data_IF_892536219034
#
_entry.id   IF_892536219034
#
_cell.length_a   1.000
_cell.length_b   1.000
_cell.length_c   1.000
_cell.angle_alpha   90.00
_cell.angle_beta   90.00
_cell.angle_gamma   90.00
#
_symmetry.space_group_name_H-M   'P 1'
#
loop_
_entity.id
_entity.type
_entity.pdbx_description
1 polymer ?
#
# COMPACT_ATOMS: atom_id res chain seq x y z
N UNK A 1 -67.39 -34.19 -43.75
CA UNK A 1 -68.23 -35.29 -45.10
C UNK A 1 -67.19 -34.59 -46.08
N UNK A 2 -65.52 -34.42 -46.41
CA UNK A 2 -65.44 -35.29 -46.60
C UNK A 2 -63.80 -35.50 -46.31
N UNK A 3 -62.27 -36.07 -45.43
CA UNK A 3 -62.01 -37.36 -45.93
C UNK A 3 -61.30 -37.52 -47.35
N UNK A 4 -59.87 -37.20 -47.28
CA UNK A 4 -58.76 -38.04 -48.16
C UNK A 4 -58.48 -37.62 -49.14
N UNK A 5 -57.18 -38.00 -49.69
CA UNK A 5 -56.49 -38.56 -50.94
C UNK A 5 -55.33 -36.88 -51.09
N UNK A 6 -54.12 -36.62 -51.33
CA UNK A 6 -53.15 -37.59 -51.54
C UNK A 6 -51.85 -37.12 -51.26
N UNK A 7 -50.51 -37.93 -50.56
CA UNK A 7 -48.92 -37.56 -50.24
C UNK A 7 -48.87 -37.90 -51.95
N UNK A 8 -46.98 -38.09 -52.33
CA UNK A 8 -46.34 -36.94 -51.61
C UNK A 8 -45.39 -36.26 -52.83
N UNK A 9 -44.42 -34.94 -52.43
CA UNK A 9 -43.53 -34.93 -53.31
C UNK A 9 -42.92 -33.73 -52.54
N UNK A 10 -42.07 -34.22 -51.68
CA UNK A 10 -40.74 -34.43 -52.01
C UNK A 10 -39.68 -32.79 -51.82
N UNK A 11 -39.07 -33.13 -50.93
CA UNK A 11 -37.87 -32.23 -50.79
C UNK A 11 -38.07 -30.90 -50.53
N UNK A 12 -36.76 -30.16 -49.79
CA UNK A 12 -35.81 -28.91 -48.96
C UNK A 12 -36.90 -28.62 -48.12
N UNK A 13 -36.95 -28.76 -46.61
CA UNK A 13 -36.23 -27.81 -45.80
C UNK A 13 -35.65 -28.40 -44.68
N UNK A 14 -34.84 -29.26 -44.02
CA UNK A 14 -33.71 -29.77 -42.50
C UNK A 14 -33.57 -28.51 -42.45
N UNK A 15 -34.12 -27.79 -41.91
CA UNK A 15 -33.27 -26.40 -41.09
C UNK A 15 -32.89 -26.99 -39.59
N UNK A 16 -31.66 -27.91 -39.53
CA UNK A 16 -31.66 -27.92 -37.91
C UNK A 16 -30.50 -26.59 -37.88
N UNK A 17 -31.55 -25.82 -36.77
CA UNK A 17 -31.53 -24.75 -35.99
C UNK A 17 -30.68 -25.46 -34.71
N UNK A 18 -29.60 -25.96 -35.13
CA UNK A 18 -28.33 -26.23 -34.07
C UNK A 18 -28.47 -25.31 -32.58
N UNK A 19 -28.59 -25.67 -31.90
CA UNK A 19 -28.37 -25.18 -30.64
C UNK A 19 -26.85 -24.73 -30.35
N UNK A 20 -26.20 -23.48 -30.53
CA UNK A 20 -24.96 -23.42 -30.65
C UNK A 20 -24.76 -23.16 -28.89
N UNK A 21 -24.14 -24.18 -28.21
CA UNK A 21 -23.53 -24.27 -27.07
C UNK A 21 -22.45 -22.88 -27.09
N UNK A 22 -22.55 -21.82 -26.92
CA UNK A 22 -21.58 -21.33 -26.32
C UNK A 22 -20.88 -22.15 -25.55
N UNK A 23 -19.36 -22.09 -25.68
CA UNK A 23 -18.35 -22.37 -24.74
C UNK A 23 -18.12 -21.36 -24.15
N UNK A 24 -18.35 -20.77 -23.16
CA UNK A 24 -18.32 -19.75 -22.03
C UNK A 24 -16.88 -20.54 -21.86
N UNK A 25 -15.77 -19.34 -22.08
CA UNK A 25 -14.75 -19.49 -21.79
C UNK A 25 -14.60 -19.72 -19.98
N UNK A 26 -14.44 -21.16 -19.60
CA UNK A 26 -13.64 -21.14 -18.14
C UNK A 26 -12.00 -20.43 -17.87
N UNK A 27 -11.60 -20.35 -18.82
CA UNK A 27 -10.76 -19.42 -18.81
C UNK A 27 -10.53 -17.70 -17.58
N UNK A 28 -11.70 -17.15 -18.15
CA UNK A 28 -12.12 -16.20 -17.10
C UNK A 28 -12.25 -16.24 -16.06
N UNK A 29 -12.79 -17.27 -15.37
CA UNK A 29 -13.11 -17.92 -14.25
C UNK A 29 -11.32 -18.47 -13.30
N UNK A 30 -10.61 -19.21 -14.28
CA UNK A 30 -9.58 -19.31 -13.74
C UNK A 30 -8.20 -18.26 -13.48
N UNK A 31 -8.44 -17.11 -13.44
CA UNK A 31 -7.85 -15.98 -12.99
C UNK A 31 -8.08 -15.25 -12.04
N UNK A 32 -9.15 -15.67 -11.64
CA UNK A 32 -9.80 -15.00 -10.35
C UNK A 32 -9.25 -15.76 -9.23
N UNK A 33 -8.37 -17.20 -9.09
CA UNK A 33 -7.61 -17.66 -7.88
C UNK A 33 -6.59 -18.19 -8.36
N UNK A 34 -5.41 -17.43 -8.80
CA UNK A 34 -4.19 -17.85 -8.69
C UNK A 34 -3.31 -16.54 -9.18
N UNK A 35 -3.67 -15.58 -7.55
CA UNK A 35 -2.73 -14.57 -7.75
C UNK A 35 -1.21 -15.28 -7.25
N UNK A 36 -0.18 -14.45 -8.04
CA UNK A 36 0.92 -14.54 -7.57
C UNK A 36 1.68 -15.87 -8.30
N UNK A 37 1.23 -16.14 -9.88
CA UNK A 37 1.99 -16.63 -10.66
C UNK A 37 2.88 -15.76 -10.91
N UNK A 38 4.64 -15.97 -11.68
CA UNK A 38 5.80 -15.58 -12.28
C UNK A 38 5.20 -15.24 -14.08
N UNK A 39 5.78 -13.68 -14.28
CA UNK A 39 5.52 -13.95 -15.24
C UNK A 39 5.60 -14.33 -16.90
N UNK A 40 4.90 -14.84 -17.46
CA UNK A 40 4.66 -15.98 -18.53
C UNK A 40 4.07 -17.14 -17.93
N UNK A 41 3.85 -17.32 -17.19
CA UNK A 41 3.22 -18.56 -16.15
C UNK A 41 1.78 -18.58 -16.10
N UNK A 42 0.79 -19.60 -16.68
CA UNK A 42 -0.41 -20.14 -16.38
C UNK A 42 -0.98 -21.42 -16.09
N UNK A 43 -1.80 -21.55 -15.20
CA UNK A 43 -2.11 -22.50 -14.47
C UNK A 43 -2.67 -23.75 -15.81
N UNK A 44 -2.82 -25.29 -15.71
CA UNK A 44 -2.86 -25.89 -16.35
C UNK A 44 -4.11 -26.35 -15.84
N UNK A 45 -5.29 -26.95 -16.34
CA UNK A 45 -6.00 -27.79 -16.31
C UNK A 45 -6.23 -29.59 -15.50
N UNK A 46 -5.06 -29.95 -15.59
CA UNK A 46 -4.63 -30.95 -14.99
C UNK A 46 -3.75 -31.05 -13.89
N UNK A 47 -3.63 -29.97 -13.14
CA UNK A 47 -2.47 -29.77 -12.20
C UNK A 47 -1.25 -28.79 -12.85
N UNK A 48 -0.49 -28.33 -12.05
CA UNK A 48 0.87 -27.73 -12.46
C UNK A 48 0.35 -26.47 -13.63
N UNK A 49 1.66 -26.11 -13.91
CA UNK A 49 1.47 -24.74 -14.37
C UNK A 49 2.68 -24.83 -16.22
N UNK A 50 2.31 -23.60 -17.10
CA UNK A 50 3.26 -23.45 -18.14
C UNK A 50 3.93 -22.15 -18.33
N UNK A 51 4.64 -21.75 -18.37
CA UNK A 51 5.95 -20.77 -18.45
C UNK A 51 6.53 -20.90 -19.54
N UNK A 52 5.98 -19.01 -20.08
CA UNK A 52 7.03 -18.73 -21.39
C UNK A 52 8.51 -18.42 -20.82
N UNK A 53 9.17 -18.96 -21.38
CA UNK A 53 10.57 -18.02 -20.58
C UNK A 53 11.68 -18.17 -22.02
N UNK A 54 11.77 -17.01 -22.14
CA UNK A 54 13.40 -16.88 -23.10
C UNK A 54 14.61 -17.69 -23.02
N UNK A 55 14.97 -18.46 -23.42
CA UNK A 55 16.31 -18.98 -24.10
C UNK A 55 16.89 -18.67 -25.27
N UNK A 56 18.41 -17.81 -25.30
CA UNK A 56 18.90 -17.63 -26.52
C UNK A 56 18.01 -16.86 -27.52
N UNK A 57 16.88 -15.68 -26.97
CA UNK A 57 16.37 -15.41 -28.25
C UNK A 57 15.26 -15.28 -28.64
N UNK A 58 14.74 -17.05 -27.96
CA UNK A 58 13.69 -17.98 -28.59
C UNK A 58 12.94 -18.44 -27.28
N UNK A 59 11.76 -17.70 -27.51
CA UNK A 59 10.16 -18.33 -26.84
C UNK A 59 10.22 -19.67 -26.63
N UNK A 60 10.61 -20.37 -25.58
CA UNK A 60 10.79 -21.66 -24.74
C UNK A 60 9.62 -22.23 -24.29
N UNK A 61 8.46 -22.84 -23.85
CA UNK A 61 7.32 -22.74 -22.90
C UNK A 61 7.89 -24.30 -22.21
N UNK A 62 8.21 -24.13 -21.04
CA UNK A 62 8.43 -25.30 -19.63
C UNK A 62 7.01 -25.62 -19.05
N UNK A 63 6.58 -26.55 -18.90
CA UNK A 63 5.86 -27.10 -18.10
C UNK A 63 6.56 -27.71 -16.60
N UNK A 64 5.63 -27.10 -15.77
CA UNK A 64 5.50 -27.99 -14.26
C UNK A 64 4.57 -28.60 -13.80
N UNK A 65 4.90 -29.68 -13.08
CA UNK A 65 4.05 -30.37 -12.45
C UNK A 65 3.19 -29.88 -11.11
N UNK A 66 3.90 -28.66 -10.54
CA UNK A 66 3.49 -28.29 -9.29
C UNK A 66 3.23 -26.58 -9.59
N UNK A 67 2.15 -26.47 -9.18
CA UNK A 67 1.70 -25.16 -9.02
C UNK A 67 2.77 -23.80 -8.34
N UNK A 68 3.10 -23.85 -6.74
CA UNK A 68 4.22 -23.68 -6.13
C UNK A 68 5.45 -22.93 -6.87
N UNK A 69 6.30 -24.42 -8.00
CA UNK A 69 7.07 -24.54 -8.92
C UNK A 69 7.20 -22.57 -9.72
N UNK A 70 5.82 -22.18 -10.06
CA UNK A 70 5.45 -21.39 -11.12
C UNK A 70 5.11 -19.91 -10.00
N UNK A 71 5.16 -19.90 -8.91
CA UNK A 71 4.57 -19.37 -8.25
C UNK A 71 5.90 -18.30 -7.97
N UNK A 72 5.57 -16.31 -8.15
CA UNK A 72 6.35 -15.91 -7.37
C UNK A 72 6.44 -15.86 -5.93
N UNK A 73 8.11 -16.14 -5.56
CA UNK A 73 8.90 -16.07 -4.24
C UNK A 73 8.61 -14.71 -3.38
N UNK A 74 6.98 -14.76 -2.93
CA UNK A 74 6.97 -13.53 -2.05
C UNK A 74 7.69 -12.91 -0.85
N UNK A 75 8.52 -13.97 -0.51
CA UNK A 75 9.01 -14.01 0.74
C UNK A 75 10.71 -13.04 0.88
N UNK A 76 10.64 -12.79 0.26
CA UNK A 76 12.18 -11.71 0.06
C UNK A 76 11.89 -10.32 0.61
N UNK A 77 10.79 -9.36 0.37
CA UNK A 77 10.68 -8.59 0.79
C UNK A 77 10.60 -8.01 1.30
N UNK A 78 9.56 -8.78 2.67
CA UNK A 78 9.59 -8.93 4.22
C UNK A 78 10.55 -8.98 4.83
N UNK A 79 11.65 -10.10 4.36
CA UNK A 79 12.56 -9.88 5.24
C UNK A 79 14.04 -9.28 4.58
N UNK A 80 13.95 -8.93 3.65
CA UNK A 80 14.84 -7.87 3.31
C UNK A 80 14.56 -6.91 3.95
N UNK A 81 13.38 -6.21 4.34
CA UNK A 81 12.75 -4.68 4.47
C UNK A 81 13.19 -4.79 5.70
N UNK A 82 12.76 -6.10 6.24
CA UNK A 82 13.25 -6.57 8.34
C UNK A 82 14.62 -6.10 8.34
N UNK A 83 15.49 -6.78 7.67
CA UNK A 83 17.08 -6.63 7.46
C UNK A 83 17.54 -5.34 7.03
N UNK A 84 17.12 -4.88 6.00
CA UNK A 84 17.13 -3.38 5.81
C UNK A 84 16.86 -2.59 6.73
N UNK A 85 15.46 -2.09 7.01
CA UNK A 85 15.37 -1.56 8.65
C UNK A 85 15.99 -2.06 9.85
N UNK A 86 16.97 -3.11 9.83
CA UNK A 86 17.30 -3.51 11.35
C UNK A 86 18.62 -2.66 10.99
N UNK A 87 19.81 -2.79 10.17
CA UNK A 87 20.79 -2.19 9.70
C UNK A 87 20.57 -0.91 9.52
N UNK A 88 19.35 -0.20 9.00
CA UNK A 88 19.20 1.14 8.89
C UNK A 88 18.79 1.70 10.88
N UNK A 89 18.12 1.19 11.80
CA UNK A 89 18.42 1.50 13.05
C UNK A 89 19.91 1.12 13.63
N UNK A 90 20.84 0.15 13.41
CA UNK A 90 22.05 0.06 14.14
C UNK A 90 22.72 1.08 13.64
N UNK A 91 23.10 1.58 11.95
CA UNK A 91 23.82 2.66 11.74
C UNK A 91 23.13 3.74 11.93
N UNK A 92 21.67 4.29 11.77
CA UNK A 92 21.27 5.18 11.89
C UNK A 92 20.67 5.92 13.09
N UNK A 93 20.19 4.96 14.30
CA UNK A 93 19.20 4.84 15.14
C UNK A 93 19.27 6.38 15.74
N UNK A 94 20.74 6.41 16.28
CA UNK A 94 21.04 6.99 17.23
C UNK A 94 21.74 8.36 17.05
N UNK A 95 21.92 8.84 16.03
CA UNK A 95 22.31 10.15 15.80
C UNK A 95 22.22 11.26 16.44
N UNK A 96 23.06 12.16 16.72
CA UNK A 96 22.58 13.61 17.59
C UNK A 96 22.16 14.47 16.23
N UNK A 97 20.88 15.43 17.04
CA UNK A 97 20.14 16.72 15.98
C UNK A 97 20.87 17.09 15.21
N UNK A 98 20.63 17.15 14.23
CA UNK A 98 21.19 18.13 13.17
C UNK A 98 22.16 16.75 12.75
N UNK A 99 22.70 15.71 12.77
CA UNK A 99 23.90 14.97 12.13
C UNK A 99 23.35 13.88 10.68
N UNK A 100 24.34 13.94 10.12
CA UNK A 100 23.94 13.14 8.88
C UNK A 100 25.28 12.24 8.54
N UNK A 101 24.68 10.50 8.15
CA UNK A 101 26.04 9.99 7.83
C UNK A 101 26.66 10.14 6.81
N UNK A 102 27.90 9.96 6.81
CA UNK A 102 28.87 9.61 5.62
C UNK A 102 28.68 8.31 5.13
N UNK A 103 28.81 8.31 3.54
CA UNK A 103 28.96 6.49 3.30
C UNK A 103 30.39 5.99 2.98
N UNK A 104 31.52 6.65 3.31
CA UNK A 104 33.01 5.93 3.32
C UNK A 104 33.02 6.03 5.25
N UNK A 105 32.88 6.45 5.89
CA UNK A 105 32.67 6.40 7.54
C UNK A 105 32.14 8.14 7.98
N UNK A 106 32.12 8.02 9.45
CA UNK A 106 31.54 9.56 9.96
C UNK A 106 30.37 9.83 9.90
N UNK A 107 30.59 11.19 9.95
CA UNK A 107 29.05 11.92 10.23
C UNK A 107 28.99 13.79 9.87
N UNK A 108 28.82 14.01 9.36
CA UNK A 108 27.98 15.69 9.36
C UNK A 108 27.04 16.13 10.09
N UNK A 109 27.74 17.22 10.85
CA UNK A 109 26.72 17.75 11.97
C UNK A 109 26.82 19.41 11.98
N UNK A 110 25.37 19.60 11.85
CA UNK A 110 25.67 21.24 11.91
C UNK A 110 25.56 21.62 13.36
N UNK A 111 26.49 22.33 13.98
CA UNK A 111 26.88 22.40 15.17
C UNK A 111 26.80 23.95 15.39
N UNK A 112 26.14 24.28 16.66
CA UNK A 112 26.61 25.89 16.74
C UNK A 112 27.93 26.39 18.16
N UNK A 113 28.44 27.70 16.91
CA UNK A 113 29.74 27.89 17.85
C UNK A 113 29.97 28.86 18.96
N UNK A 114 30.89 29.15 19.62
CA UNK A 114 31.14 29.72 21.01
C UNK A 114 30.32 31.30 20.26
N UNK A 115 30.44 31.69 19.12
CA UNK A 115 29.84 33.26 18.71
C UNK A 115 27.88 32.84 18.43
N UNK A 116 27.49 31.80 18.16
CA UNK A 116 26.19 30.99 18.51
C UNK A 116 25.54 30.72 16.52
N UNK A 117 26.67 30.89 15.81
CA UNK A 117 26.43 30.29 14.80
C UNK A 117 26.62 28.95 14.41
N UNK A 118 25.66 28.57 13.10
CA UNK A 118 25.88 26.84 12.60
C UNK A 118 27.21 26.99 12.26
N UNK A 119 27.75 25.81 12.88
CA UNK A 119 28.98 25.78 11.99
C UNK A 119 28.97 23.97 11.57
N UNK A 120 29.26 23.83 10.31
CA UNK A 120 29.45 22.09 9.93
C UNK A 120 30.41 21.68 10.45
N UNK A 121 30.31 20.54 11.44
CA UNK A 121 31.35 19.87 11.42
C UNK A 121 31.45 18.89 11.13
N UNK A 122 32.43 18.17 10.38
CA UNK A 122 32.56 16.73 9.93
C UNK A 122 33.76 15.96 11.25
N UNK A 123 33.09 14.87 11.26
CA UNK A 123 33.50 13.35 12.21
C UNK A 123 33.97 11.87 11.63
N UNK A 124 34.56 11.88 11.55
CA UNK A 124 35.22 10.55 10.93
C UNK A 124 35.05 9.11 11.80
N UNK A 125 34.68 9.22 13.24
CA UNK A 125 34.28 8.24 14.17
C UNK A 125 32.82 8.46 14.44
N UNK A 126 31.90 7.36 13.75
CA UNK A 126 30.70 6.98 14.12
C UNK A 126 30.03 7.51 15.65
N UNK A 127 30.72 6.89 15.90
CA UNK A 127 30.72 7.40 18.21
C UNK A 127 30.69 8.79 18.53
N UNK A 128 31.27 9.85 17.55
CA UNK A 128 31.00 11.00 17.83
C UNK A 128 29.67 11.68 17.36
N UNK A 129 29.47 10.74 16.02
CA UNK A 129 28.26 11.51 15.58
C UNK A 129 26.83 11.18 16.37
N UNK A 130 27.03 9.76 17.43
CA UNK A 130 25.60 9.56 18.18
C UNK A 130 25.55 9.77 19.36
N UNK A 131 24.20 10.50 20.23
CA UNK A 131 23.58 10.90 21.14
C UNK A 131 24.53 9.26 22.11
N UNK A 132 24.98 10.22 23.19
CA UNK A 132 25.14 9.36 24.49
C UNK A 132 23.81 9.17 25.05
N UNK A 133 22.69 8.26 25.07
CA UNK A 133 21.71 8.06 25.66
C UNK A 133 21.88 7.53 26.81
N UNK A 134 22.08 8.54 28.09
CA UNK A 134 22.53 8.56 29.19
C UNK A 134 21.65 6.94 29.71
N UNK A 135 22.52 5.93 30.29
CA UNK A 135 22.10 4.78 30.68
C UNK A 135 20.74 5.01 31.66
N UNK A 136 20.81 6.39 32.77
CA UNK A 136 19.47 6.31 33.26
C UNK A 136 18.11 6.95 32.33
N UNK A 137 18.57 7.62 31.56
CA UNK A 137 17.01 7.97 30.02
C UNK A 137 16.76 6.42 29.59
N UNK A 138 17.85 5.24 29.59
CA UNK A 138 16.89 3.98 28.98
C UNK A 138 16.01 3.29 30.39
N UNK A 139 16.65 3.67 31.39
CA UNK A 139 16.45 2.60 32.76
C UNK A 139 14.90 3.59 33.16
N UNK A 140 15.04 4.80 32.88
CA UNK A 140 13.93 5.41 33.06
C UNK A 140 12.25 5.10 31.81
N UNK A 141 12.97 5.09 31.02
CA UNK A 141 12.22 4.64 29.41
C UNK A 141 11.71 3.33 30.10
N UNK A 142 12.65 2.31 30.33
CA UNK A 142 12.26 0.98 30.62
C UNK A 142 11.06 1.17 31.95
N UNK A 143 11.20 1.55 32.84
CA UNK A 143 10.50 1.77 33.73
C UNK A 143 9.13 2.33 33.55
N UNK A 144 9.08 3.71 33.23
CA UNK A 144 7.74 3.55 32.34
C UNK A 144 6.99 3.24 31.72
N UNK A 145 7.19 2.29 30.90
CA UNK A 145 7.15 1.62 29.93
C UNK A 145 7.11 -0.08 30.70
N UNK A 146 7.09 -0.26 31.74
CA UNK A 146 6.54 -1.57 33.21
C UNK A 146 5.46 -0.67 34.08
N UNK A 147 5.67 0.49 34.02
CA UNK A 147 4.49 1.38 34.80
C UNK A 147 3.42 0.90 33.82
N UNK A 148 3.53 1.61 32.80
CA UNK A 148 2.51 1.56 31.77
C UNK A 148 1.66 0.36 31.28
N UNK A 149 2.72 -0.64 31.13
CA UNK A 149 2.33 -2.12 31.46
C UNK A 149 1.49 -2.66 32.63
N UNK A 150 1.59 -2.22 33.38
CA UNK A 150 1.05 -2.87 34.66
C UNK A 150 -0.12 -2.06 35.03
N UNK A 151 -0.18 -0.83 34.66
CA UNK A 151 -1.47 0.30 34.73
C UNK A 151 -2.14 -0.37 33.91
N UNK A 152 -1.84 -0.15 32.40
CA UNK A 152 -2.92 -0.30 31.46
C UNK A 152 -2.89 -1.78 30.49
N UNK A 153 -1.60 -2.50 30.51
CA UNK A 153 -2.09 -3.50 29.99
C UNK A 153 -2.47 -4.98 29.98
N UNK A 154 -3.51 -4.70 31.36
CA UNK A 154 -4.70 -5.77 31.78
C UNK A 154 -5.71 -5.92 31.54
N UNK A 155 -6.47 -4.46 30.95
CA UNK A 155 -7.63 -4.24 31.05
C UNK A 155 -8.52 -4.54 29.73
N UNK A 156 -9.43 -4.83 29.42
CA UNK A 156 -10.64 -5.66 28.33
C UNK A 156 -10.22 -4.72 27.41
N UNK A 157 -10.20 -4.92 26.11
CA UNK A 157 -10.91 -4.09 24.79
C UNK A 157 -12.32 -3.23 25.13
N UNK A 158 -11.53 -2.11 24.85
CA UNK A 158 -12.54 -1.25 25.16
C UNK A 158 -12.89 -0.76 26.28
N UNK A 159 -12.20 -0.69 26.97
CA UNK A 159 -12.12 -0.32 28.67
C UNK A 159 -10.84 0.17 29.08
N UNK A 160 -11.49 1.46 29.52
CA UNK A 160 -10.36 2.60 29.65
C UNK A 160 -10.56 2.97 31.27
N UNK A 161 -9.05 3.15 32.33
CA UNK A 161 -9.17 3.39 34.01
C UNK A 161 -9.82 5.18 34.07
N UNK A 162 -10.09 5.26 35.08
CA UNK A 162 -10.66 5.86 35.52
C UNK A 162 -9.33 6.96 36.79
N UNK A 163 -9.14 8.01 36.72
CA UNK A 163 -8.03 8.75 37.75
C UNK A 163 -8.54 8.29 39.36
N UNK A 164 -10.23 8.27 39.19
CA UNK A 164 -10.68 8.13 40.57
C UNK A 164 -10.73 6.73 40.93
N UNK A 165 -10.12 5.50 40.32
CA UNK A 165 -10.25 4.04 40.10
C UNK A 165 -11.38 3.66 39.63
N UNK A 166 -11.43 2.67 39.22
CA UNK A 166 -12.06 1.73 38.44
C UNK A 166 -12.07 2.31 36.69
N UNK A 167 -12.90 1.80 35.78
CA UNK A 167 -12.68 2.28 34.53
C UNK A 167 -14.21 1.83 33.81
N UNK A 168 -13.70 2.60 32.59
CA UNK A 168 -15.76 2.88 31.45
C UNK A 168 -15.11 2.00 30.47
N UNK A 169 -16.03 1.03 30.14
CA UNK A 169 -16.11 0.07 29.02
C UNK A 169 -16.99 0.36 28.22
N UNK A 170 -16.74 0.37 27.13
CA UNK A 170 -17.83 0.10 25.65
C UNK A 170 -18.25 -0.76 25.51
N UNK A 171 -19.42 -1.31 26.16
CA UNK A 171 -20.01 -2.98 26.05
C UNK A 171 -20.97 -2.88 24.84
N UNK A 172 -21.31 -4.49 24.13
CA UNK A 172 -22.97 -4.23 23.48
C UNK A 172 -24.05 -4.35 24.29
N UNK A 173 -25.19 -3.99 24.30
CA UNK A 173 -26.32 -4.07 25.34
C UNK A 173 -26.80 -5.43 24.02
N UNK A 174 -28.04 -6.12 24.60
CA UNK A 174 -28.42 -7.03 24.09
C UNK A 174 -28.88 -6.91 22.69
N UNK A 175 -29.30 -6.13 22.33
CA UNK A 175 -29.57 -5.46 21.21
C UNK A 175 -28.26 -5.17 19.80
N UNK A 176 -27.75 -5.22 20.41
CA UNK A 176 -26.12 -4.76 20.02
C UNK A 176 -25.73 -3.31 19.62
N UNK A 177 -26.35 -2.50 20.79
CA UNK A 177 -26.34 -0.87 20.73
C UNK A 177 -24.89 -1.06 21.72
N UNK A 178 -23.94 -0.02 21.18
CA UNK A 178 -23.07 0.94 22.40
C UNK A 178 -23.30 1.52 23.55
N UNK A 179 -23.21 0.64 24.53
CA UNK A 179 -23.63 0.94 26.06
C UNK A 179 -22.23 1.15 26.81
N UNK A 180 -22.23 2.47 27.24
CA UNK A 180 -20.83 2.65 28.28
C UNK A 180 -21.28 2.13 29.90
N UNK A 181 -20.77 0.64 29.84
CA UNK A 181 -20.46 0.40 31.54
C UNK A 181 -19.27 1.10 32.63
N UNK A 182 -19.67 1.64 33.64
CA UNK A 182 -18.96 2.51 34.28
C UNK A 182 -18.51 1.23 35.74
N UNK A 183 -17.15 0.58 35.72
CA UNK A 183 -16.71 -0.16 36.98
C UNK A 183 -16.28 0.42 38.17
N UNK A 184 -16.52 0.35 39.36
CA UNK A 184 -15.89 0.97 40.68
C UNK A 184 -14.53 0.63 40.62
N UNK A 185 -14.17 -1.20 40.73
CA UNK A 185 -13.25 -1.20 40.36
C UNK A 185 -11.96 -1.75 39.20
N UNK A 186 -10.67 -1.58 38.95
CA UNK A 186 -10.06 -2.00 38.23
C UNK A 186 -9.95 -3.37 37.86
N UNK A 187 -10.47 -4.27 38.88
CA UNK A 187 -10.26 -5.77 38.58
C UNK A 187 -11.56 -6.20 37.87
N UNK A 188 -12.88 -5.47 37.47
CA UNK A 188 -13.98 -5.61 37.36
C UNK A 188 -13.25 -5.62 35.58
N UNK A 189 -12.30 -4.69 35.06
CA UNK A 189 -12.29 -4.68 33.70
C UNK A 189 -10.71 -4.93 33.37
N UNK A 190 -10.21 -5.84 34.16
CA UNK A 190 -9.13 -6.88 33.32
C UNK A 190 -9.24 -8.16 33.13
N UNK A 191 -8.56 -8.27 31.93
CA UNK A 191 -9.14 -9.69 31.28
C UNK A 191 -8.66 -10.72 32.44
N UNK A 192 -8.70 -11.95 32.52
CA UNK A 192 -8.97 -12.92 33.55
C UNK A 192 -7.72 -13.94 33.00
N UNK A 193 -6.58 -14.41 33.35
CA UNK A 193 -6.09 -15.16 32.73
C UNK A 193 -6.32 -16.52 31.77
N UNK A 194 -7.54 -16.85 32.24
CA UNK A 194 -8.79 -17.72 31.40
C UNK A 194 -8.82 -17.55 29.84
N UNK A 195 -9.24 -16.10 29.72
CA UNK A 195 -9.33 -15.42 28.45
C UNK A 195 -8.47 -15.26 27.46
N UNK A 196 -7.41 -14.96 28.46
CA UNK A 196 -6.24 -14.60 27.24
C UNK A 196 -5.69 -15.77 26.47
N UNK A 197 -5.63 -16.87 26.63
CA UNK A 197 -6.17 -18.09 25.84
C UNK A 197 -7.14 -19.02 25.13
N UNK A 198 -7.75 -18.24 24.37
CA UNK A 198 -8.97 -18.02 23.59
C UNK A 198 -9.14 -17.36 22.62
N UNK A 199 -7.60 -16.61 22.29
CA UNK A 199 -7.12 -15.71 21.09
C UNK A 199 -6.91 -15.88 20.16
N UNK A 200 -7.40 -17.07 18.95
CA UNK A 200 -6.76 -17.29 18.26
C UNK A 200 -6.83 -16.30 17.23
N UNK A 201 -5.59 -16.34 16.33
CA UNK A 201 -4.86 -15.48 15.69
C UNK A 201 -5.71 -14.47 14.41
N UNK A 202 -6.82 -13.68 14.94
CA UNK A 202 -7.61 -13.47 13.72
C UNK A 202 -7.37 -12.18 14.08
N UNK A 203 -6.69 -12.14 12.53
CA UNK A 203 -6.32 -10.13 12.41
C UNK A 203 -6.42 -9.28 13.77
N UNK A 204 -4.97 -8.65 13.77
CA UNK A 204 -5.01 -7.06 14.17
C UNK A 204 -4.96 -6.44 12.90
N UNK A 205 -6.91 -6.13 13.02
CA UNK A 205 -7.33 -5.15 12.43
C UNK A 205 -7.38 -3.91 13.58
N UNK A 206 -6.66 -2.96 13.72
CA UNK A 206 -6.81 -1.63 14.90
C UNK A 206 -8.06 -1.35 14.75
N UNK A 207 -8.78 -1.25 15.83
CA UNK A 207 -10.49 -0.72 16.20
C UNK A 207 -10.79 0.52 15.05
N UNK A 208 -11.31 0.42 14.05
CA UNK A 208 -11.64 1.56 12.98
C UNK A 208 -11.76 2.94 13.93
N UNK A 209 -12.26 3.03 15.07
CA UNK A 209 -12.43 4.36 14.83
C UNK A 209 -11.95 4.89 16.25
N UNK A 210 -10.91 4.73 17.24
CA UNK A 210 -9.79 5.30 17.37
C UNK A 210 -9.45 6.28 17.18
N UNK A 211 -9.92 7.89 17.28
CA UNK A 211 -9.52 8.83 16.70
C UNK A 211 -8.52 9.42 17.18
N UNK A 212 -7.27 9.02 16.43
CA UNK A 212 -5.77 9.15 16.49
C UNK A 212 -5.31 10.68 16.30
N UNK A 213 -4.96 11.67 17.16
CA UNK A 213 -4.92 12.82 16.11
C UNK A 213 -3.86 13.11 15.63
N UNK A 214 -3.11 12.17 15.49
CA UNK A 214 -1.82 12.14 14.78
C UNK A 214 -2.31 11.38 13.35
N UNK A 215 -3.26 10.52 13.37
CA UNK A 215 -3.83 9.59 12.10
C UNK A 215 -4.44 10.82 11.44
N UNK A 216 -5.45 11.89 11.86
CA UNK A 216 -6.16 12.85 11.64
C UNK A 216 -5.59 13.98 10.94
N UNK A 217 -4.30 14.56 11.75
CA UNK A 217 -3.61 15.29 10.87
C UNK A 217 -2.65 14.62 9.69
N UNK A 218 -2.53 13.38 9.66
CA UNK A 218 -1.81 13.04 8.82
C UNK A 218 -2.57 12.63 7.54
N UNK A 219 -3.81 12.53 7.81
CA UNK A 219 -4.92 12.47 6.55
C UNK A 219 -5.03 13.87 5.98
N UNK A 220 -5.31 15.15 6.97
CA UNK A 220 -5.13 16.58 6.34
C UNK A 220 -3.94 16.86 6.09
N UNK A 221 -3.10 16.40 5.82
CA UNK A 221 -1.98 17.00 5.25
C UNK A 221 -1.87 15.95 4.06
N UNK A 222 -2.12 15.13 3.90
CA UNK A 222 -2.50 13.89 2.79
C UNK A 222 -3.27 14.86 1.73
N UNK A 223 -4.72 15.53 2.19
CA UNK A 223 -5.67 16.03 1.41
C UNK A 223 -5.02 16.94 0.73
N UNK A 224 -4.54 17.79 1.75
CA UNK A 224 -3.55 19.16 1.17
C UNK A 224 -2.71 19.13 -0.04
N UNK A 225 -1.82 17.92 0.06
CA UNK A 225 -0.95 17.20 -0.66
C UNK A 225 -1.81 17.10 -2.19
N UNK A 226 -3.12 16.52 -2.13
CA UNK A 226 -3.42 15.98 -3.03
C UNK A 226 -4.42 17.21 -3.77
N UNK A 227 -4.97 17.66 -2.83
CA UNK A 227 -5.49 19.18 -3.11
C UNK A 227 -4.37 19.58 -4.22
N UNK A 228 -2.89 20.50 -3.72
CA UNK A 228 -1.59 20.79 -4.51
C UNK A 228 -1.68 20.16 -5.48
N UNK A 229 -1.75 19.12 -5.62
CA UNK A 229 -1.60 18.08 -7.01
C UNK A 229 -2.29 18.56 -7.47
N UNK A 230 -3.82 18.52 -7.49
CA UNK A 230 -5.13 18.37 -8.21
C UNK A 230 -4.62 19.59 -9.04
N UNK A 231 -4.62 21.21 -8.52
CA UNK A 231 -4.45 22.24 -9.04
C UNK A 231 -3.09 22.60 -9.58
N UNK A 232 -2.11 21.79 -9.57
CA UNK A 232 -1.08 21.81 -10.50
C UNK A 232 -1.53 21.34 -11.86
N UNK A 233 -2.37 20.62 -11.67
CA UNK A 233 -2.68 19.36 -13.03
C UNK A 233 -3.70 20.07 -13.56
N UNK A 234 -4.37 20.78 -13.03
CA UNK A 234 -6.10 21.72 -13.96
C UNK A 234 -5.23 21.92 -14.88
N UNK A 235 -6.07 21.57 -15.83
CA UNK A 235 -6.18 22.13 -17.15
C UNK A 235 -5.44 21.90 -18.10
N UNK A 236 -4.16 21.45 -17.19
CA UNK A 236 -2.69 20.75 -18.03
C UNK A 236 -2.47 19.95 -18.92
N UNK A 237 -2.54 20.03 -20.20
CA UNK A 237 -2.67 19.33 -21.65
C UNK A 237 -2.03 17.55 -21.28
N UNK A 238 -2.94 17.05 -22.26
CA UNK A 238 -2.38 15.75 -21.78
C UNK A 238 -1.40 15.20 -21.87
N UNK A 239 -0.41 14.59 -21.36
CA UNK A 239 1.18 14.40 -21.18
C UNK A 239 1.99 15.36 -21.07
N UNK A 240 1.47 16.32 -20.46
CA UNK A 240 2.39 17.62 -19.86
C UNK A 240 2.75 17.48 -18.67
N UNK A 241 3.62 17.34 -17.68
CA UNK A 241 3.90 17.29 -16.27
C UNK A 241 3.84 18.60 -15.62
N UNK A 242 3.97 19.49 -14.81
CA UNK A 242 3.60 20.47 -14.05
C UNK A 242 5.22 20.44 -13.81
N UNK A 243 6.03 21.29 -13.55
CA UNK A 243 7.42 22.18 -13.26
C UNK A 243 7.31 23.36 -12.76
N UNK A 244 8.47 23.60 -11.99
CA UNK A 244 8.60 25.03 -11.14
C UNK A 244 8.44 26.38 -12.52
N UNK A 245 9.00 25.71 -13.49
CA UNK A 245 9.00 26.53 -14.35
C UNK A 245 8.27 25.88 -15.81
N UNK A 246 7.36 26.21 -15.93
CA UNK A 246 6.32 25.76 -17.25
C UNK A 246 6.16 24.33 -16.86
N UNK A 247 6.55 23.29 -18.34
CA UNK A 247 5.81 21.68 -18.10
C UNK A 247 6.77 21.16 -19.08
N UNK A 248 7.01 20.03 -18.72
CA UNK A 248 7.61 19.00 -19.60
C UNK A 248 6.46 18.40 -20.23
N UNK A 249 6.63 17.96 -21.76
CA UNK A 249 5.16 17.66 -22.57
C UNK A 249 5.89 16.70 -23.60
N UNK A 250 5.49 15.44 -23.54
CA UNK A 250 5.88 14.02 -24.73
C UNK A 250 5.08 14.46 -25.67
N UNK A 251 5.64 14.57 -26.38
CA UNK A 251 5.17 14.99 -28.09
C UNK A 251 4.94 13.86 -28.94
N UNK A 252 5.64 12.61 -28.71
CA UNK A 252 6.23 11.43 -29.45
C UNK A 252 6.89 10.57 -28.70
N UNK A 253 6.69 9.75 -29.68
CA UNK A 253 8.13 8.41 -29.56
C UNK A 253 8.58 8.62 -31.06
N UNK A 254 10.24 8.67 -31.20
CA UNK A 254 11.22 8.31 -31.78
C UNK A 254 10.99 7.11 -32.42
N UNK A 255 11.57 7.02 -33.40
CA UNK A 255 12.08 5.74 -34.34
C UNK A 255 12.63 4.30 -33.00
N UNK A 256 13.00 4.59 -32.02
CA UNK A 256 13.37 3.76 -31.37
C UNK A 256 12.48 3.46 -29.73
N UNK A 257 11.16 4.09 -30.25
CA UNK A 257 10.21 4.21 -29.35
C UNK A 257 10.38 5.01 -28.01
N UNK A 258 11.58 5.42 -27.80
CA UNK A 258 11.77 6.47 -26.80
C UNK A 258 10.71 7.99 -26.70
N UNK A 259 10.23 8.43 -25.36
CA UNK A 259 9.71 9.32 -26.08
C UNK A 259 10.25 10.98 -25.85
N UNK A 260 9.82 11.44 -27.22
CA UNK A 260 10.59 13.30 -27.32
C UNK A 260 9.68 14.07 -26.18
N UNK A 261 10.49 14.77 -25.13
CA UNK A 261 10.17 15.63 -24.40
C UNK A 261 10.43 16.99 -25.17
N UNK A 262 9.15 17.90 -24.68
CA UNK A 262 9.35 19.42 -25.40
C UNK A 262 9.06 19.73 -23.96
N UNK A 263 10.33 21.31 -23.62
CA UNK A 263 10.16 21.93 -22.46
C UNK A 263 9.13 23.21 -22.51
N UNK A 264 8.50 23.43 -22.12
CA UNK A 264 7.69 25.19 -22.59
C UNK A 264 7.86 25.64 -21.16
N UNK A 265 8.47 26.64 -21.15
CA UNK A 265 8.53 27.65 -20.41
C UNK A 265 7.51 28.79 -19.55
N UNK A 266 6.29 28.73 -20.58
CA UNK A 266 5.30 29.54 -20.13
C UNK A 266 4.19 28.28 -19.70
N UNK A 267 3.33 28.76 -18.64
CA UNK A 267 2.13 27.69 -17.86
C UNK A 267 0.74 27.80 -18.86
N UNK A 268 1.18 28.82 -19.74
CA UNK A 268 -0.05 28.85 -20.61
C UNK A 268 0.10 28.12 -22.09
N UNK A 269 1.12 27.92 -22.30
CA UNK A 269 1.60 27.01 -23.15
C UNK A 269 1.48 25.02 -22.57
N UNK A 270 1.30 24.94 -21.65
CA UNK A 270 0.86 23.63 -20.79
C UNK A 270 -0.46 23.27 -20.70
N UNK A 271 -0.98 24.36 -20.70
CA UNK A 271 -2.58 24.42 -20.33
C UNK A 271 -3.48 24.54 -21.64
N UNK A 272 -4.79 23.77 -21.32
CA UNK A 272 -5.64 23.80 -22.39
C UNK A 272 -7.01 24.98 -22.14
N UNK A 273 -6.64 26.01 -23.53
CA UNK A 273 -7.16 27.42 -23.43
C UNK A 273 -9.03 27.18 -23.52
N UNK A 274 -9.60 27.85 -23.00
CA UNK A 274 -11.26 27.60 -22.88
C UNK A 274 -11.67 27.69 -24.42
N UNK A 275 -12.35 26.16 -24.93
CA UNK A 275 -12.69 26.01 -26.20
C UNK A 275 -11.62 25.36 -26.93
N UNK A 276 -10.48 25.17 -26.88
CA UNK A 276 -9.47 24.86 -27.47
C UNK A 276 -9.78 23.48 -27.46
N UNK A 277 -9.87 22.63 -29.10
CA UNK A 277 -9.98 20.82 -29.06
C UNK A 277 -9.01 20.90 -29.88
N UNK A 278 -8.12 20.10 -29.59
CA UNK A 278 -6.44 20.09 -30.45
C UNK A 278 -5.51 19.01 -29.38
N UNK A 279 -4.57 19.12 -30.22
CA UNK A 279 -3.59 18.27 -29.62
C UNK A 279 -3.14 17.90 -28.07
N UNK A 280 -3.77 16.99 -27.59
CA UNK A 280 -2.98 17.10 -25.68
C UNK A 280 -4.11 17.98 -24.84
N UNK A 281 -5.96 18.20 -25.71
CA UNK A 281 -6.53 18.56 -25.18
C UNK A 281 -8.07 18.04 -25.08
N UNK A 282 -8.66 17.59 -23.98
CA UNK A 282 -9.61 16.60 -24.02
C UNK A 282 -10.89 17.40 -24.41
N UNK A 283 -11.67 16.09 -25.09
CA UNK A 283 -12.82 16.64 -25.73
C UNK A 283 -14.00 17.57 -24.82
N UNK A 284 -13.38 17.34 -23.82
CA UNK A 284 -14.73 18.41 -22.77
C UNK A 284 -13.95 19.75 -22.38
N UNK A 285 -12.88 20.23 -23.09
CA UNK A 285 -11.87 21.34 -23.15
C UNK A 285 -11.46 21.38 -21.43
N UNK A 286 -11.20 22.75 -21.33
CA UNK A 286 -10.20 23.32 -19.99
C UNK A 286 -11.21 23.11 -18.84
#
# INVERSE_FOLDING_TARGET
>A
MLLRLLLPLACALLAVSGLSVQKRDTAVLVHQKVDNLRDGCFPRGGGGCSCTIKKDGADETQSFDDLEACRRQTIQTAKNKMTLNQEFKQKFGNLKENCFPKPKSGCRCNVRDEAGAEVMKTFEKEEDCREVMDESAKEAKAAVNEEIKQKFGQFKENCFPKPSGGCKCNEKDGNGNEVVATYGSDAECKVSVSERSKRSPQRERPSQNVRDPVREQAQRNYAAVINELNEKFKGLKENCFPRPKGCLCIIGKDKDGRDINDRRMKDKDCKCQPGERGNGCPVGGA
#
